data_IF_021128705080
#
_entry.id   IF_021128705080
#
_cell.length_a   1.000
_cell.length_b   1.000
_cell.length_c   1.000
_cell.angle_alpha   90.00
_cell.angle_beta   90.00
_cell.angle_gamma   90.00
#
_symmetry.space_group_name_H-M   'P 1'
#
loop_
_entity.id
_entity.type
_entity.pdbx_description
1 polymer ?
#
# COMPACT_ATOMS: atom_id res chain seq x y z
N UNK A 1 7.56 -29.43 -38.08
CA UNK A 1 7.20 -29.08 -36.72
C UNK A 1 6.01 -29.77 -36.07
N UNK A 2 5.94 -30.72 -35.85
CA UNK A 2 4.55 -31.23 -35.11
C UNK A 2 4.32 -30.78 -34.33
N UNK A 3 2.89 -30.39 -34.34
CA UNK A 3 1.65 -29.79 -33.37
C UNK A 3 1.38 -30.96 -31.74
N UNK A 4 2.40 -31.44 -31.87
CA UNK A 4 2.66 -31.97 -30.43
C UNK A 4 2.45 -30.99 -28.83
N UNK A 5 1.15 -30.31 -28.91
CA UNK A 5 1.34 -29.41 -27.83
C UNK A 5 1.81 -29.72 -26.57
N UNK A 6 3.21 -29.26 -26.01
CA UNK A 6 3.63 -29.21 -24.67
C UNK A 6 2.45 -28.19 -23.52
N UNK A 7 1.26 -28.87 -23.48
CA UNK A 7 0.72 -28.20 -22.25
C UNK A 7 1.35 -28.25 -21.06
N UNK A 8 1.23 -26.72 -20.86
CA UNK A 8 1.94 -26.18 -19.70
C UNK A 8 1.14 -26.57 -18.32
N UNK A 9 2.15 -27.51 -17.37
CA UNK A 9 1.92 -27.96 -16.07
C UNK A 9 2.40 -27.29 -15.07
N UNK A 10 2.07 -27.56 -13.92
CA UNK A 10 2.46 -26.18 -12.61
C UNK A 10 4.14 -26.76 -12.01
N UNK A 11 4.72 -27.24 -12.76
CA UNK A 11 6.14 -27.80 -13.21
C UNK A 11 6.77 -27.20 -14.38
N UNK A 12 6.32 -26.86 -15.12
CA UNK A 12 7.01 -25.95 -16.63
C UNK A 12 6.64 -24.63 -16.32
N UNK A 13 5.51 -24.26 -16.13
CA UNK A 13 4.46 -22.76 -16.76
C UNK A 13 5.13 -21.90 -16.37
N UNK A 14 5.80 -21.81 -15.12
CA UNK A 14 7.15 -20.77 -15.21
C UNK A 14 8.49 -20.96 -15.57
N UNK A 15 8.83 -21.75 -16.28
CA UNK A 15 9.75 -21.85 -17.28
C UNK A 15 10.67 -22.24 -17.98
N UNK A 16 9.57 -21.51 -19.20
CA UNK A 16 9.73 -21.86 -20.43
C UNK A 16 11.01 -21.84 -21.37
N UNK A 17 12.23 -21.09 -20.70
CA UNK A 17 13.40 -21.42 -21.02
C UNK A 17 14.07 -22.88 -20.33
N UNK A 18 13.89 -24.20 -20.07
CA UNK A 18 14.10 -25.05 -19.71
C UNK A 18 14.08 -26.64 -20.94
N UNK A 19 14.97 -26.55 -21.43
CA UNK A 19 14.55 -28.17 -22.71
C UNK A 19 14.69 -28.83 -21.56
N UNK A 20 13.18 -29.97 -22.29
CA UNK A 20 12.68 -31.24 -21.29
C UNK A 20 14.77 -32.23 -21.80
N UNK A 21 14.69 -32.94 -20.41
CA UNK A 21 15.58 -33.93 -20.90
C UNK A 21 15.58 -35.00 -22.13
N UNK A 22 14.54 -34.88 -22.94
CA UNK A 22 14.55 -35.58 -24.38
C UNK A 22 15.07 -34.23 -25.22
N UNK A 23 14.66 -33.07 -25.42
CA UNK A 23 15.36 -31.78 -25.89
C UNK A 23 16.92 -31.99 -25.75
N UNK A 24 17.07 -31.57 -24.85
CA UNK A 24 18.45 -31.52 -24.16
C UNK A 24 19.68 -32.89 -24.69
N UNK A 25 18.74 -33.89 -24.73
CA UNK A 25 19.91 -34.85 -25.05
C UNK A 25 19.77 -35.09 -26.41
N UNK A 26 18.51 -34.45 -27.52
CA UNK A 26 18.48 -34.12 -28.97
C UNK A 26 19.77 -33.34 -29.27
N UNK A 27 19.73 -32.44 -28.78
CA UNK A 27 20.34 -31.03 -29.13
C UNK A 27 22.03 -31.44 -29.09
N UNK A 28 22.14 -31.99 -27.51
CA UNK A 28 23.68 -32.49 -27.24
C UNK A 28 23.91 -33.80 -28.38
N UNK A 29 23.28 -34.83 -29.07
CA UNK A 29 23.62 -36.05 -29.92
C UNK A 29 23.79 -35.22 -31.33
N UNK A 30 22.86 -33.84 -31.16
CA UNK A 30 23.18 -33.53 -32.53
C UNK A 30 24.27 -32.57 -32.94
N UNK A 31 24.66 -31.90 -31.90
CA UNK A 31 26.04 -31.17 -31.64
C UNK A 31 27.38 -31.69 -31.52
N UNK A 32 27.12 -33.31 -31.14
CA UNK A 32 28.39 -34.27 -31.05
C UNK A 32 28.84 -34.63 -32.57
N UNK A 33 27.39 -34.72 -33.54
CA UNK A 33 27.10 -35.45 -34.83
C UNK A 33 27.66 -34.21 -35.64
N UNK A 34 28.01 -33.06 -35.21
CA UNK A 34 28.50 -31.88 -36.36
C UNK A 34 29.93 -32.08 -35.82
N UNK A 35 30.19 -32.45 -34.80
CA UNK A 35 31.49 -32.37 -34.09
C UNK A 35 32.50 -33.11 -34.86
N UNK A 36 32.01 -34.13 -35.67
CA UNK A 36 32.77 -35.04 -36.28
C UNK A 36 33.13 -34.15 -38.06
N UNK A 37 32.01 -33.52 -38.78
CA UNK A 37 32.48 -32.40 -39.82
C UNK A 37 32.41 -31.12 -39.84
N UNK A 38 34.05 -30.77 -39.62
CA UNK A 38 34.73 -29.93 -39.07
C UNK A 38 34.22 -28.60 -40.06
N UNK A 39 33.82 -28.78 -41.53
CA UNK A 39 33.80 -27.71 -42.49
C UNK A 39 32.32 -27.13 -41.59
N UNK A 40 30.94 -27.70 -41.42
CA UNK A 40 30.01 -27.62 -40.51
C UNK A 40 30.04 -26.60 -39.54
N UNK A 41 31.05 -27.19 -38.75
CA UNK A 41 31.29 -26.78 -37.29
C UNK A 41 31.40 -25.32 -37.21
N UNK A 42 32.72 -25.07 -38.28
CA UNK A 42 33.22 -24.02 -38.25
C UNK A 42 32.61 -22.63 -38.88
N UNK A 43 32.26 -22.99 -40.23
CA UNK A 43 31.33 -22.14 -40.94
C UNK A 43 30.00 -21.85 -40.53
N UNK A 44 29.38 -22.76 -39.98
CA UNK A 44 27.81 -22.35 -38.98
C UNK A 44 27.69 -22.35 -37.38
N UNK A 45 28.55 -22.49 -36.76
CA UNK A 45 28.67 -22.58 -35.54
C UNK A 45 29.59 -21.82 -34.68
N UNK A 46 30.26 -21.87 -35.24
CA UNK A 46 31.87 -21.43 -34.25
C UNK A 46 32.59 -19.57 -34.93
N UNK A 47 31.94 -19.18 -35.91
CA UNK A 47 31.65 -18.10 -36.53
C UNK A 47 30.96 -16.58 -36.07
N UNK A 48 31.33 -16.98 -34.97
CA UNK A 48 30.34 -15.77 -33.88
C UNK A 48 30.55 -14.04 -35.33
N UNK A 49 29.49 -13.66 -35.67
CA UNK A 49 28.95 -12.25 -36.08
C UNK A 49 28.19 -11.91 -34.45
N UNK A 50 28.11 -12.03 -33.61
CA UNK A 50 27.36 -11.04 -32.29
C UNK A 50 28.37 -10.56 -31.57
N UNK A 51 27.71 -9.59 -31.08
CA UNK A 51 28.12 -8.68 -29.56
C UNK A 51 27.93 -9.17 -28.62
N UNK A 52 28.50 -9.27 -27.23
CA UNK A 52 28.22 -10.25 -26.15
C UNK A 52 27.00 -9.62 -25.51
N UNK A 53 26.14 -10.37 -25.36
CA UNK A 53 24.54 -9.37 -24.97
C UNK A 53 25.29 -9.48 -23.30
N UNK A 54 25.69 -10.00 -22.55
CA UNK A 54 25.83 -10.45 -21.14
C UNK A 54 26.07 -9.16 -20.15
N UNK A 55 25.98 -7.97 -20.64
CA UNK A 55 25.17 -7.00 -19.70
C UNK A 55 23.90 -6.57 -19.83
N UNK A 56 23.41 -7.50 -19.41
CA UNK A 56 21.88 -7.55 -19.49
C UNK A 56 21.41 -6.26 -18.64
N UNK A 57 20.96 -4.83 -19.45
CA UNK A 57 21.26 -3.65 -19.05
C UNK A 57 19.79 -3.80 -18.66
N UNK A 58 18.90 -2.72 -17.79
CA UNK A 58 17.82 -3.20 -16.98
C UNK A 58 16.80 -2.54 -17.96
N UNK A 59 15.84 -4.09 -18.25
CA UNK A 59 14.40 -3.55 -19.19
C UNK A 59 13.48 -3.06 -18.59
N UNK A 60 13.24 -2.11 -19.27
CA UNK A 60 11.96 -1.45 -18.50
C UNK A 60 10.60 -2.24 -19.09
N UNK A 61 9.47 -2.45 -18.45
CA UNK A 61 8.17 -3.35 -19.16
C UNK A 61 7.66 -2.62 -19.30
N UNK A 62 7.52 -0.77 -19.74
CA UNK A 62 6.80 -0.33 -21.09
C UNK A 62 7.82 -0.79 -22.37
N UNK A 63 8.85 -0.42 -22.37
CA UNK A 63 10.15 -0.62 -23.30
C UNK A 63 9.68 -1.74 -23.88
N UNK A 64 9.00 -3.15 -22.83
CA UNK A 64 9.03 -4.55 -23.69
C UNK A 64 7.68 -4.59 -24.21
N UNK A 65 7.11 -3.90 -23.91
CA UNK A 65 5.45 -4.02 -24.36
C UNK A 65 5.60 -2.92 -25.87
N UNK A 66 6.20 -2.19 -25.68
CA UNK A 66 6.18 -0.96 -27.46
C UNK A 66 7.24 -2.04 -28.26
N UNK A 67 8.30 -2.78 -27.50
CA UNK A 67 8.82 -3.97 -28.96
C UNK A 67 7.70 -4.95 -29.49
N UNK A 68 7.37 -5.43 -28.20
CA UNK A 68 5.75 -6.12 -29.24
C UNK A 68 4.92 -5.74 -29.67
N UNK A 69 4.53 -4.67 -29.33
CA UNK A 69 2.71 -4.61 -29.57
C UNK A 69 3.06 -2.81 -30.50
N UNK A 70 4.14 -2.44 -30.69
CA UNK A 70 4.01 -0.98 -31.20
C UNK A 70 4.35 0.15 -29.74
N UNK A 71 5.05 1.17 -30.50
CA UNK A 71 4.88 2.67 -29.27
C UNK A 71 3.94 3.20 -28.45
N UNK A 72 2.38 2.85 -28.94
CA UNK A 72 1.71 3.27 -27.80
C UNK A 72 1.01 2.00 -27.08
N UNK A 73 2.03 0.65 -26.99
CA UNK A 73 1.40 0.08 -25.75
C UNK A 73 2.77 0.29 -24.32
N UNK A 74 2.05 -0.27 -23.48
CA UNK A 74 2.39 0.00 -22.32
C UNK A 74 2.13 -1.34 -21.22
N UNK A 75 3.21 -1.60 -20.04
CA UNK A 75 2.93 -2.25 -18.84
C UNK A 75 1.49 -2.00 -18.18
N UNK A 76 0.37 -2.79 -18.37
CA UNK A 76 -0.80 -2.53 -17.80
C UNK A 76 -1.00 -2.45 -16.14
N UNK A 77 -1.23 -1.68 -15.49
CA UNK A 77 -1.45 -1.43 -13.73
C UNK A 77 -3.51 -1.82 -13.32
N UNK A 78 -3.28 -1.77 -12.14
CA UNK A 78 -4.66 -2.12 -11.26
C UNK A 78 -4.62 -3.03 -10.82
N UNK A 79 -5.63 -3.25 -10.54
CA UNK A 79 -6.14 -4.68 -9.27
C UNK A 79 -6.11 -6.24 -10.22
N UNK A 80 -5.98 -5.83 -11.50
CA UNK A 80 -6.68 -7.15 -12.15
C UNK A 80 -5.43 -7.69 -13.35
N UNK A 81 -3.82 -7.09 -12.11
CA UNK A 81 -3.26 -7.36 -13.20
C UNK A 81 -1.73 -7.87 -12.25
N UNK A 82 -2.16 -8.06 -11.16
CA UNK A 82 -1.12 -8.73 -10.16
C UNK A 82 -0.51 -7.92 -9.53
N UNK A 83 0.41 -8.43 -8.46
CA UNK A 83 1.39 -7.00 -7.79
C UNK A 83 2.70 -6.77 -8.36
N UNK A 84 3.14 -6.71 -7.52
CA UNK A 84 4.80 -6.26 -8.77
C UNK A 84 5.79 -7.81 -8.21
N UNK A 85 5.78 -8.32 -7.12
CA UNK A 85 5.83 -9.40 -6.39
C UNK A 85 5.66 -10.53 -7.30
N UNK A 86 4.91 -11.00 -8.22
CA UNK A 86 4.66 -11.86 -9.33
C UNK A 86 5.27 -11.42 -10.75
N UNK A 87 5.36 -10.35 -10.79
CA UNK A 87 5.60 -9.61 -11.93
C UNK A 87 7.10 -10.21 -12.65
N UNK A 88 7.93 -10.99 -12.50
CA UNK A 88 9.17 -12.11 -12.98
C UNK A 88 8.39 -13.06 -13.64
N UNK A 89 7.13 -13.64 -13.19
CA UNK A 89 6.46 -14.93 -13.62
C UNK A 89 5.61 -14.48 -14.91
N UNK A 90 4.71 -12.92 -14.57
CA UNK A 90 3.77 -11.93 -15.79
C UNK A 90 3.66 -10.76 -15.60
N UNK A 91 3.88 -10.26 -16.91
CA UNK A 91 2.92 -9.28 -16.59
C UNK A 91 2.07 -8.53 -17.74
N UNK A 92 1.07 -7.77 -17.67
CA UNK A 92 0.56 -7.29 -18.85
C UNK A 92 0.84 -6.24 -19.74
N UNK A 93 0.55 -6.06 -21.26
CA UNK A 93 1.00 -5.33 -22.14
C UNK A 93 -0.10 -4.87 -22.42
N UNK A 94 -0.46 -3.17 -22.56
CA UNK A 94 -2.15 -2.78 -23.41
C UNK A 94 -1.83 -3.08 -24.96
N UNK A 95 -2.72 -3.55 -25.77
CA UNK A 95 -2.34 -3.79 -27.03
C UNK A 95 -3.39 -2.51 -27.65
N UNK A 96 -2.12 -1.29 -28.55
CA UNK A 96 -3.38 -0.46 -28.90
C UNK A 96 -4.41 -0.66 -30.15
N UNK A 97 -4.33 -2.13 -30.49
CA UNK A 97 -5.69 -2.24 -31.43
C UNK A 97 -7.20 -2.51 -31.00
N UNK A 98 -6.77 -3.08 -29.91
CA UNK A 98 -7.88 -3.95 -28.66
C UNK A 98 -7.81 -3.07 -27.26
N UNK A 99 -9.23 -3.07 -26.88
CA UNK A 99 -8.78 -2.70 -24.89
C UNK A 99 -8.57 -3.00 -23.95
N UNK A 100 -7.94 -4.44 -24.17
CA UNK A 100 -7.34 -5.68 -23.65
C UNK A 100 -5.69 -5.48 -23.47
N UNK A 101 -5.31 -6.23 -22.29
CA UNK A 101 -3.99 -6.14 -21.80
C UNK A 101 -4.12 -7.77 -22.40
N UNK A 102 -3.06 -8.09 -22.63
CA UNK A 102 -1.95 -9.33 -23.02
C UNK A 102 -1.02 -10.10 -22.05
N UNK A 103 -1.07 -10.99 -22.07
CA UNK A 103 -0.36 -11.87 -20.99
C UNK A 103 1.59 -11.84 -21.79
N UNK A 104 2.11 -11.37 -20.90
CA UNK A 104 3.73 -11.41 -21.55
C UNK A 104 4.65 -11.67 -20.51
N UNK A 105 5.90 -12.35 -20.60
CA UNK A 105 6.75 -13.02 -20.40
C UNK A 105 7.73 -12.12 -19.93
N UNK A 106 8.25 -11.79 -18.86
CA UNK A 106 9.33 -10.59 -18.98
C UNK A 106 10.66 -11.37 -19.10
N UNK A 107 11.45 -10.10 -19.65
CA UNK A 107 12.86 -10.50 -20.04
C UNK A 107 13.76 -10.37 -18.68
N UNK A 108 14.49 -11.48 -18.71
CA UNK A 108 15.81 -11.42 -17.85
C UNK A 108 15.88 -10.00 -17.39
N UNK A 109 16.55 -9.54 -16.03
CA UNK A 109 16.50 -8.06 -16.05
C UNK A 109 15.72 -6.87 -15.95
N UNK A 110 14.67 -7.30 -16.33
CA UNK A 110 13.15 -6.31 -15.84
C UNK A 110 12.86 -6.37 -14.65
N UNK A 111 13.09 -4.96 -14.08
CA UNK A 111 12.79 -4.31 -12.36
C UNK A 111 12.14 -5.06 -12.03
N UNK A 112 11.27 -5.79 -10.54
CA UNK A 112 10.55 -6.41 -10.53
C UNK A 112 10.50 -6.00 -8.48
N UNK A 113 11.02 -4.67 -8.30
CA UNK A 113 10.97 -4.02 -6.89
C UNK A 113 12.10 -3.31 -7.04
N UNK A 114 12.13 -2.49 -6.00
CA UNK A 114 12.89 -1.88 -4.88
C UNK A 114 14.68 -2.26 -5.26
N UNK A 115 15.86 -2.16 -6.17
CA UNK A 115 16.75 -2.65 -5.75
C UNK A 115 16.67 -4.27 -6.39
N UNK A 116 15.72 -4.77 -7.08
CA UNK A 116 15.39 -5.83 -7.39
C UNK A 116 15.09 -6.30 -9.14
N UNK A 117 15.82 -7.72 -9.43
CA UNK A 117 15.09 -7.74 -11.26
C UNK A 117 14.96 -9.29 -11.39
N UNK A 118 14.33 -9.08 -12.71
CA UNK A 118 13.63 -10.79 -12.50
C UNK A 118 14.88 -11.44 -13.22
N UNK A 119 15.40 -13.13 -12.88
CA UNK A 119 16.06 -13.76 -13.09
C UNK A 119 15.45 -15.04 -13.17
N UNK A 120 15.21 -15.64 -14.02
CA UNK A 120 14.76 -16.94 -14.50
C UNK A 120 13.34 -17.32 -13.97
N UNK A 121 12.31 -16.27 -13.87
CA UNK A 121 11.55 -15.87 -13.71
C UNK A 121 10.99 -15.70 -12.01
N UNK A 122 12.35 -15.22 -11.16
CA UNK A 122 12.17 -15.11 -9.78
C UNK A 122 12.64 -13.48 -9.55
N UNK A 123 12.08 -12.80 -8.65
CA UNK A 123 12.60 -11.56 -8.40
C UNK A 123 13.21 -11.28 -7.42
N UNK A 124 14.73 -11.21 -8.28
CA UNK A 124 15.92 -11.74 -7.13
C UNK A 124 16.85 -10.22 -6.59
N UNK A 125 17.66 -10.05 -5.70
CA UNK A 125 18.38 -8.72 -5.52
C UNK A 125 19.28 -8.13 -6.64
N UNK A 126 18.92 -7.12 -6.97
CA UNK A 126 20.22 -6.52 -8.22
C UNK A 126 21.28 -6.35 -7.56
N UNK A 127 21.73 -5.20 -8.61
CA UNK A 127 23.35 -5.18 -8.42
C UNK A 127 23.02 -2.85 -7.71
N UNK A 128 24.01 -3.05 -6.73
CA UNK A 128 24.30 -1.81 -6.30
C UNK A 128 23.68 -1.08 -7.36
N UNK A 129 22.60 0.02 -7.24
CA UNK A 129 22.07 1.34 -8.20
C UNK A 129 21.58 0.79 -9.79
N UNK A 130 21.12 -0.61 -9.25
CA UNK A 130 20.14 -0.88 -10.34
C UNK A 130 18.55 -0.89 -9.52
N UNK A 131 17.56 -1.13 -10.99
CA UNK A 131 16.23 -0.73 -10.63
C UNK A 131 15.67 -0.25 -9.25
N UNK A 132 16.47 1.56 -9.03
CA UNK A 132 15.42 2.17 -8.46
C UNK A 132 13.85 2.59 -8.45
N UNK A 133 13.11 1.54 -8.61
CA UNK A 133 11.60 2.07 -8.12
C UNK A 133 10.89 1.85 -7.02
N UNK A 134 10.01 2.99 -7.25
CA UNK A 134 9.18 3.49 -5.79
C UNK A 134 8.12 2.16 -5.27
N UNK A 135 8.06 2.03 -3.93
CA UNK A 135 7.11 0.62 -3.37
C UNK A 135 6.20 0.75 -3.75
N UNK A 136 5.91 2.44 -4.07
CA UNK A 136 4.35 2.77 -3.91
C UNK A 136 3.90 2.43 -5.11
N UNK A 137 4.58 2.79 -6.29
CA UNK A 137 4.37 3.06 -7.50
C UNK A 137 5.21 2.88 -8.50
N UNK A 138 5.92 1.12 -8.91
CA UNK A 138 6.39 0.45 -8.87
C UNK A 138 6.75 1.30 -10.60
N UNK A 139 5.94 0.89 -11.17
CA UNK A 139 5.66 1.66 -12.53
C UNK A 139 5.06 2.95 -13.30
N UNK A 140 5.31 4.25 -12.21
CA UNK A 140 4.34 5.23 -12.52
C UNK A 140 3.15 4.89 -12.58
N UNK A 141 2.69 6.29 -12.89
CA UNK A 141 1.10 5.83 -13.82
C UNK A 141 0.93 5.81 -15.20
N UNK A 142 0.26 4.80 -15.43
CA UNK A 142 -0.66 4.65 -16.36
C UNK A 142 -0.42 5.49 -17.43
N UNK A 143 0.25 5.12 -18.75
CA UNK A 143 0.16 5.89 -20.27
C UNK A 143 -1.36 5.98 -20.32
N UNK A 144 -1.57 7.05 -20.94
CA UNK A 144 -3.09 7.04 -21.93
C UNK A 144 -4.20 7.49 -21.08
N UNK A 145 -5.14 6.98 -21.74
CA UNK A 145 -6.24 7.26 -21.03
C UNK A 145 -6.67 5.85 -19.94
N UNK A 146 -7.03 5.97 -18.55
CA UNK A 146 -7.71 5.63 -17.84
C UNK A 146 -8.79 4.88 -17.49
N UNK A 147 -9.71 5.88 -17.91
CA UNK A 147 -11.56 6.22 -17.56
C UNK A 147 -12.18 7.37 -18.35
N UNK A 148 -13.10 6.99 -19.40
CA UNK A 148 -13.66 8.20 -19.91
C UNK A 148 -12.46 8.90 -21.01
N UNK A 149 -11.67 8.13 -21.71
CA UNK A 149 -11.13 9.39 -22.04
C UNK A 149 -9.94 10.10 -21.35
N UNK A 150 -10.17 9.96 -19.88
CA UNK A 150 -8.89 10.77 -18.97
C UNK A 150 -7.80 10.70 -18.64
N UNK A 151 -6.58 10.87 -18.91
CA UNK A 151 -5.81 10.56 -17.87
C UNK A 151 -5.38 10.59 -16.59
N UNK A 152 -4.26 9.84 -16.23
CA UNK A 152 -4.07 10.34 -14.29
C UNK A 152 -4.57 11.91 -14.30
N UNK A 153 -3.43 12.44 -15.33
CA UNK A 153 -3.49 14.32 -14.74
C UNK A 153 -4.45 14.75 -14.82
N UNK A 154 -5.50 14.01 -16.34
CA UNK A 154 -6.74 14.89 -16.14
C UNK A 154 -7.57 14.57 -15.36
N UNK A 155 -8.07 13.56 -14.69
CA UNK A 155 -9.10 12.72 -14.00
C UNK A 155 -9.19 13.56 -12.41
N UNK A 156 -10.80 13.15 -11.83
CA UNK A 156 -11.00 13.94 -10.81
C UNK A 156 -10.16 13.73 -9.38
N UNK A 157 -9.69 14.42 -8.63
CA UNK A 157 -9.50 13.83 -7.65
C UNK A 157 -10.00 12.32 -6.86
N UNK A 158 -11.27 12.70 -6.35
CA UNK A 158 -12.29 11.78 -6.52
C UNK A 158 -11.58 10.32 -6.71
N UNK A 159 -11.15 10.65 -7.60
CA UNK A 159 -10.97 8.62 -8.69
C UNK A 159 -9.58 7.96 -7.83
N UNK A 160 -8.72 9.16 -6.64
CA UNK A 160 -7.99 8.56 -5.80
C UNK A 160 -8.20 7.64 -4.91
N UNK A 161 -10.05 8.37 -4.43
CA UNK A 161 -10.36 7.19 -3.21
C UNK A 161 -10.45 5.42 -3.66
N UNK A 162 -10.64 5.10 -5.17
CA UNK A 162 -10.95 4.37 -5.33
C UNK A 162 -9.33 3.45 -5.07
N UNK A 163 -9.20 1.79 -5.29
CA UNK A 163 -7.87 1.20 -5.18
C UNK A 163 -7.28 1.21 -6.48
N UNK A 164 -8.31 0.57 -7.47
CA UNK A 164 -8.06 0.56 -8.88
C UNK A 164 -7.61 1.26 -10.05
N UNK A 165 -8.39 2.80 -9.50
CA UNK A 165 -7.41 4.00 -9.51
C UNK A 165 -6.16 4.73 -9.22
N UNK A 166 -5.79 4.09 -7.91
CA UNK A 166 -5.13 4.42 -7.14
C UNK A 166 -3.49 3.67 -7.66
N UNK A 167 -3.79 2.45 -8.04
CA UNK A 167 -2.51 1.93 -8.25
C UNK A 167 -2.39 2.13 -9.80
N UNK A 168 -3.15 2.40 -10.86
CA UNK A 168 -3.08 3.47 -11.53
C UNK A 168 -2.25 4.53 -12.23
N UNK A 169 -2.80 5.19 -10.98
CA UNK A 169 -2.33 6.37 -10.98
C UNK A 169 -1.27 6.92 -9.68
N UNK A 170 -0.91 6.21 -9.39
CA UNK A 170 -0.20 6.03 -7.46
C UNK A 170 0.37 7.38 -7.80
N UNK A 171 1.51 7.90 -8.31
CA UNK A 171 2.34 9.04 -8.40
C UNK A 171 1.28 10.21 -8.62
N UNK A 172 0.32 10.27 -9.31
CA UNK A 172 -0.37 11.78 -9.48
C UNK A 172 -1.27 11.63 -8.02
N UNK A 173 -1.88 10.56 -7.59
CA UNK A 173 -2.44 10.29 -6.01
C UNK A 173 -1.38 10.80 -4.98
N UNK A 174 -0.53 10.14 -4.90
CA UNK A 174 0.51 10.94 -3.48
C UNK A 174 0.96 12.01 -4.02
N UNK A 175 1.19 12.92 -5.33
CA UNK A 175 1.53 14.44 -4.81
C UNK A 175 -0.05 15.13 -4.57
N UNK A 176 -1.13 14.79 -4.71
CA UNK A 176 -1.78 15.48 -4.22
C UNK A 176 -2.44 15.21 -2.93
N UNK A 177 -2.15 14.00 -2.04
CA UNK A 177 -2.40 13.50 -1.07
C UNK A 177 -2.20 14.49 0.24
N UNK A 178 -2.76 15.05 0.77
CA UNK A 178 -2.97 15.63 2.06
C UNK A 178 -2.81 14.91 3.50
N UNK A 179 -2.20 15.58 4.47
CA UNK A 179 -2.22 15.05 5.72
C UNK A 179 -3.70 14.89 6.53
N UNK A 180 -5.19 15.35 5.93
CA UNK A 180 -6.66 14.96 6.59
C UNK A 180 -6.85 13.14 5.86
N UNK A 181 -6.70 12.73 6.79
CA UNK A 181 -6.65 11.22 6.69
C UNK A 181 -8.48 11.35 6.08
N UNK A 182 -9.14 11.79 5.86
CA UNK A 182 -10.91 12.02 5.79
C UNK A 182 -11.14 12.30 4.65
N UNK A 183 -10.04 13.24 4.39
CA UNK A 183 -9.90 14.08 2.95
C UNK A 183 -8.64 14.37 2.11
N UNK A 184 -8.25 13.25 2.33
CA UNK A 184 -6.63 13.29 1.98
C UNK A 184 -6.74 13.25 0.14
N UNK A 185 -7.40 13.15 -0.71
CA UNK A 185 -7.22 13.69 -2.20
C UNK A 185 -8.40 14.97 -2.46
N UNK A 186 -8.82 15.84 -1.53
CA UNK A 186 -9.59 16.09 -1.21
C UNK A 186 -11.34 15.64 -1.39
N UNK A 187 -12.07 16.87 -2.29
CA UNK A 187 -13.55 16.32 -2.42
C UNK A 187 -14.04 15.20 -3.15
N UNK A 188 -14.36 14.03 -2.12
CA UNK A 188 -14.72 12.89 -2.87
C UNK A 188 -15.96 12.60 -4.07
N UNK A 189 -16.48 13.22 -4.36
CA UNK A 189 -17.32 13.56 -5.70
C UNK A 189 -17.14 15.10 -6.37
N UNK A 190 -17.18 15.47 -7.83
CA UNK A 190 -17.75 16.33 -8.15
C UNK A 190 -18.91 17.69 -7.71
N UNK A 191 -18.87 18.79 -8.17
CA UNK A 191 -20.15 19.44 -7.84
C UNK A 191 -20.17 19.82 -6.44
N UNK A 192 -19.25 20.01 -5.60
CA UNK A 192 -19.53 20.51 -4.35
C UNK A 192 -19.65 21.65 -4.63
N UNK A 193 -20.57 22.22 -3.44
CA UNK A 193 -20.65 24.14 -3.66
C UNK A 193 -21.06 24.13 -1.88
N UNK A 194 -20.85 25.07 -1.12
CA UNK A 194 -20.20 25.58 0.28
C UNK A 194 -21.88 25.67 0.52
N UNK A 195 -23.01 26.09 -0.30
CA UNK A 195 -23.75 26.34 0.06
C UNK A 195 -24.94 25.25 1.34
N UNK A 196 -24.36 23.91 0.67
CA UNK A 196 -25.14 22.65 0.60
C UNK A 196 -24.37 21.72 2.31
N UNK A 197 -23.19 22.63 2.39
CA UNK A 197 -22.15 22.16 3.54
C UNK A 197 -23.35 22.44 5.18
N UNK A 198 -22.90 21.09 5.82
CA UNK A 198 -24.07 21.41 6.79
C UNK A 198 -25.29 20.16 6.60
N UNK A 199 -25.88 19.94 5.72
CA UNK A 199 -26.87 19.55 4.72
C UNK A 199 -26.69 18.11 4.83
N UNK A 200 -27.95 17.26 4.84
CA UNK A 200 -27.54 15.50 4.47
C UNK A 200 -27.51 15.85 3.10
N UNK A 201 -27.41 14.80 2.47
CA UNK A 201 -27.67 14.32 0.93
C UNK A 201 -28.83 13.34 1.08
N UNK A 202 -29.49 13.16 -0.26
CA UNK A 202 -30.74 12.38 -0.23
C UNK A 202 -30.71 11.34 -0.14
N UNK A 203 -29.65 10.43 0.36
CA UNK A 203 -29.65 9.06 0.58
C UNK A 203 -28.88 9.46 2.14
N UNK A 204 -29.17 10.35 3.13
CA UNK A 204 -29.27 10.13 4.14
C UNK A 204 -27.27 10.40 4.47
N UNK A 205 -26.08 10.96 3.83
CA UNK A 205 -25.17 11.16 4.23
C UNK A 205 -24.65 12.32 4.57
N UNK A 206 -23.91 12.32 5.56
CA UNK A 206 -23.68 14.09 5.56
C UNK A 206 -22.86 14.57 4.12
N UNK A 207 -22.92 15.92 3.70
CA UNK A 207 -22.41 16.67 3.04
C UNK A 207 -21.41 17.06 2.66
N UNK A 208 -20.98 16.88 4.06
CA UNK A 208 -19.43 17.35 4.45
C UNK A 208 -18.88 15.95 4.04
N UNK A 209 -19.24 15.02 4.15
CA UNK A 209 -18.57 13.72 4.04
C UNK A 209 -17.80 13.61 2.53
N UNK A 210 -18.41 13.66 1.18
CA UNK A 210 -18.34 14.09 0.17
C UNK A 210 -17.60 15.69 -0.10
N UNK A 211 -17.54 16.13 0.01
CA UNK A 211 -17.46 17.73 -0.36
C UNK A 211 -16.21 17.94 1.48
N UNK A 212 -15.62 17.16 1.67
CA UNK A 212 -14.70 17.60 2.92
C UNK A 212 -13.66 18.60 2.71
N UNK A 213 -13.52 19.31 1.28
CA UNK A 213 -12.63 19.71 1.05
C UNK A 213 -13.41 21.30 0.69
N UNK A 214 -14.18 21.39 -0.04
CA UNK A 214 -15.45 22.40 -0.36
C UNK A 214 -16.04 23.16 1.51
N UNK A 215 -16.09 22.07 1.84
CA UNK A 215 -16.41 22.32 3.43
C UNK A 215 -15.84 22.05 4.48
N UNK A 216 -14.46 22.53 4.54
CA UNK A 216 -13.38 22.39 5.05
C UNK A 216 -13.65 23.27 6.13
N UNK A 217 -14.33 24.40 6.28
CA UNK A 217 -14.43 25.08 6.76
C UNK A 217 -16.01 25.61 7.59
N UNK A 218 -16.30 24.46 7.46
CA UNK A 218 -18.27 23.94 7.91
C UNK A 218 -18.47 23.05 8.34
N UNK A 219 -17.63 22.92 9.57
CA UNK A 219 -17.79 21.99 10.64
C UNK A 219 -18.57 22.92 11.55
N UNK A 220 -19.77 23.64 11.25
CA UNK A 220 -20.46 24.70 11.85
C UNK A 220 -21.83 24.22 11.95
N UNK A 221 -22.19 22.66 11.90
CA UNK A 221 -23.41 21.88 12.88
C UNK A 221 -23.46 20.14 12.85
N UNK A 222 -23.76 19.71 14.04
CA UNK A 222 -24.24 18.54 13.99
C UNK A 222 -25.35 18.49 13.46
N UNK A 223 -25.45 16.74 12.82
CA UNK A 223 -26.49 16.23 12.01
C UNK A 223 -27.68 16.29 13.08
N UNK A 224 -28.81 16.84 12.69
CA UNK A 224 -30.19 16.60 13.13
C UNK A 224 -30.36 15.57 13.81
N UNK A 225 -30.18 14.29 13.21
CA UNK A 225 -30.37 13.43 13.26
C UNK A 225 -29.24 11.82 13.03
N UNK A 226 -28.57 11.40 13.46
CA UNK A 226 -27.53 10.29 13.59
C UNK A 226 -28.93 8.87 13.70
N UNK A 227 -28.46 7.95 12.39
CA UNK A 227 -29.26 6.65 12.62
C UNK A 227 -28.12 5.51 12.91
N UNK A 228 -28.10 5.02 13.53
CA UNK A 228 -26.96 4.03 14.07
C UNK A 228 -27.99 2.66 14.43
N UNK A 229 -27.60 1.66 14.07
CA UNK A 229 -27.96 0.50 13.58
C UNK A 229 -29.21 0.14 14.25
N UNK A 230 -30.05 1.20 13.19
CA UNK A 230 -31.36 0.89 12.93
C UNK A 230 -31.68 2.15 13.68
N UNK A 231 -31.56 2.60 15.20
CA UNK A 231 -32.09 3.66 15.92
C UNK A 231 -31.49 5.02 15.50
N UNK A 232 -32.67 6.03 16.02
CA UNK A 232 -32.05 7.10 15.85
C UNK A 232 -32.02 8.03 17.06
N UNK A 233 -30.62 8.86 16.62
CA UNK A 233 -29.96 9.49 17.97
C UNK A 233 -29.89 10.68 17.52
N UNK A 234 -30.08 12.40 18.47
CA UNK A 234 -29.27 13.33 18.42
C UNK A 234 -27.73 12.93 18.47
N UNK A 235 -26.79 13.68 17.76
CA UNK A 235 -25.32 13.91 18.49
C UNK A 235 -25.11 13.90 20.00
N UNK A 236 -25.47 14.84 20.35
CA UNK A 236 -25.41 15.02 21.80
C UNK A 236 -25.94 13.67 22.40
N UNK A 237 -27.02 12.85 22.40
CA UNK A 237 -27.64 11.74 23.03
C UNK A 237 -26.34 10.93 22.70
N UNK A 238 -25.91 10.79 21.45
CA UNK A 238 -25.28 9.04 21.16
C UNK A 238 -24.17 9.88 22.14
N UNK A 239 -23.41 10.74 21.39
CA UNK A 239 -21.97 11.15 21.51
C UNK A 239 -21.95 11.06 23.72
N UNK A 240 -22.60 11.42 24.07
CA UNK A 240 -22.69 11.15 25.64
C UNK A 240 -23.06 10.13 26.23
N UNK A 241 -23.64 8.93 25.51
CA UNK A 241 -24.33 7.99 26.14
C UNK A 241 -22.70 6.92 26.19
N UNK A 242 -21.51 7.03 25.30
CA UNK A 242 -20.19 6.32 24.78
C UNK A 242 -19.19 7.48 25.14
N UNK A 243 -19.63 8.53 26.23
CA UNK A 243 -18.38 9.23 27.19
C UNK A 243 -17.51 10.06 25.85
N UNK A 244 -18.14 10.61 24.71
CA UNK A 244 -17.61 10.84 23.52
C UNK A 244 -16.32 9.55 22.54
N UNK A 245 -16.19 8.64 23.43
CA UNK A 245 -14.96 7.56 22.45
C UNK A 245 -15.60 7.26 21.44
N UNK A 246 -17.00 7.05 21.11
CA UNK A 246 -17.33 6.81 19.67
C UNK A 246 -17.09 8.21 18.51
N UNK A 247 -16.67 9.46 18.97
CA UNK A 247 -15.82 10.30 17.78
C UNK A 247 -14.95 9.81 17.83
N UNK A 248 -13.83 8.39 17.83
CA UNK A 248 -13.24 7.54 16.85
C UNK A 248 -13.60 7.73 16.02
N UNK A 249 -14.90 7.15 16.02
CA UNK A 249 -15.55 6.81 14.74
C UNK A 249 -15.67 8.30 13.47
N UNK A 250 -15.01 7.67 12.57
CA UNK A 250 -15.18 9.02 11.09
C UNK A 250 -16.38 9.56 11.25
N UNK A 251 -17.10 7.77 10.85
CA UNK A 251 -18.48 8.37 11.13
C UNK A 251 -19.31 9.17 11.90
N UNK A 252 -19.12 9.06 12.75
CA UNK A 252 -19.82 9.78 14.30
C UNK A 252 -19.13 11.22 14.11
N UNK A 253 -17.86 11.56 13.52
CA UNK A 253 -16.75 12.85 13.38
C UNK A 253 -17.83 13.93 12.92
N UNK A 254 -17.99 13.42 11.57
CA UNK A 254 -18.43 13.78 10.40
C UNK A 254 -19.98 13.99 10.29
N UNK A 255 -20.48 12.92 11.37
CA UNK A 255 -22.19 13.56 11.55
C UNK A 255 -22.29 14.44 13.00
N UNK A 256 -21.38 14.46 13.53
CA UNK A 256 -21.34 15.19 15.09
C UNK A 256 -20.41 16.22 15.21
N UNK A 257 -19.84 16.70 14.67
CA UNK A 257 -18.42 17.66 14.51
C UNK A 257 -18.60 18.71 15.81
N UNK A 258 -19.64 18.80 15.85
CA UNK A 258 -19.75 20.50 16.96
C UNK A 258 -19.65 19.44 18.22
N UNK A 259 -20.96 18.02 18.04
CA UNK A 259 -20.80 17.59 19.62
C UNK A 259 -19.41 17.03 19.70
N UNK A 260 -18.68 16.34 18.61
CA UNK A 260 -17.39 15.93 19.05
C UNK A 260 -15.98 17.07 19.47
N UNK A 261 -16.03 18.12 18.49
CA UNK A 261 -15.15 19.08 19.23
C UNK A 261 -15.73 19.29 20.65
N UNK A 262 -16.82 19.24 21.66
CA UNK A 262 -16.95 19.67 23.00
C UNK A 262 -16.00 18.58 23.48
N UNK A 263 -16.17 17.15 23.13
CA UNK A 263 -15.69 16.16 23.72
C UNK A 263 -14.28 15.87 23.68
N UNK A 264 -13.79 16.99 22.87
CA UNK A 264 -12.08 16.86 22.49
C UNK A 264 -11.53 17.06 23.64
N UNK A 265 -10.59 16.33 24.21
CA UNK A 265 -9.15 17.00 24.94
C UNK A 265 -8.37 17.35 24.11
N UNK A 266 -7.99 18.56 24.20
CA UNK A 266 -7.34 19.75 24.23
C UNK A 266 -5.93 19.33 24.32
N UNK A 267 -5.79 19.14 25.70
CA UNK A 267 -4.35 18.55 26.12
C UNK A 267 -3.60 17.70 25.87
N UNK A 268 -4.15 16.31 25.34
CA UNK A 268 -3.90 15.16 24.93
C UNK A 268 -4.01 14.90 23.56
N UNK A 269 -2.82 15.66 22.64
CA UNK A 269 -3.50 15.55 20.44
C UNK A 269 -3.18 14.14 20.62
N UNK A 270 -2.75 12.87 21.08
CA UNK A 270 -2.34 11.58 20.25
C UNK A 270 -3.67 10.87 20.95
N UNK A 271 -4.54 11.31 22.03
CA UNK A 271 -6.05 10.40 22.89
C UNK A 271 -6.78 11.82 22.81
N UNK A 272 -7.51 12.48 21.30
CA UNK A 272 -8.24 13.37 21.79
C UNK A 272 -9.60 13.36 22.09
N UNK A 273 -9.99 11.57 21.71
CA UNK A 273 -11.57 11.05 22.17
C UNK A 273 -11.48 10.26 23.61
N UNK A 274 -10.54 10.15 23.87
CA UNK A 274 -10.22 8.84 25.18
C UNK A 274 -10.01 7.30 24.21
N UNK A 275 -10.46 6.75 25.10
CA UNK A 275 -10.08 4.98 24.51
C UNK A 275 -10.58 4.49 23.61
N UNK A 276 -9.76 4.03 22.08
CA UNK A 276 -10.84 3.32 21.52
C UNK A 276 -11.58 2.28 21.52
N UNK A 277 -11.30 1.40 22.50
CA UNK A 277 -11.81 0.10 23.11
C UNK A 277 -12.39 0.51 24.53
N UNK A 278 -12.76 -0.90 24.66
CA UNK A 278 -12.50 -1.13 26.07
C UNK A 278 -11.63 -1.89 27.46
N UNK A 279 -10.92 -0.76 27.81
CA UNK A 279 -9.38 -0.54 28.03
C UNK A 279 -9.90 -1.42 29.73
N UNK A 280 -10.27 -2.13 30.22
CA UNK A 280 -11.10 -2.00 31.62
C UNK A 280 -9.74 -3.72 32.38
N UNK A 281 -9.67 -4.19 31.30
CA UNK A 281 -9.17 -5.44 31.42
C UNK A 281 -7.46 -4.71 31.86
N UNK A 282 -6.76 -4.30 30.62
CA UNK A 282 -5.55 -3.19 30.36
C UNK A 282 -5.28 -2.38 31.41
N UNK A 283 -6.31 -1.50 32.30
CA UNK A 283 -6.27 -0.89 33.11
C UNK A 283 -6.00 -1.67 35.01
N UNK A 284 -6.56 -2.83 34.72
CA UNK A 284 -6.96 -4.18 35.74
C UNK A 284 -5.03 -4.37 35.77
N UNK A 285 -4.54 -4.98 34.70
CA UNK A 285 -3.52 -5.48 34.98
C UNK A 285 -2.57 -4.54 34.97
N UNK A 286 -2.43 -3.10 34.63
CA UNK A 286 -1.46 -1.98 34.75
C UNK A 286 -1.81 -1.54 36.09
N UNK A 287 -2.64 -1.38 37.03
CA UNK A 287 -2.56 -1.30 38.15
C UNK A 287 -1.73 -2.11 39.14
N UNK A 288 -2.09 -3.99 38.87
CA UNK A 288 -1.79 -5.00 39.17
C UNK A 288 -0.08 -5.05 39.08
N UNK A 289 0.38 -4.82 38.60
CA UNK A 289 1.72 -5.76 37.65
C UNK A 289 2.96 -4.12 37.82
N UNK A 290 2.03 -2.83 37.65
CA UNK A 290 3.17 -1.54 37.49
C UNK A 290 3.87 -1.61 36.32
N UNK A 291 3.35 -1.94 35.15
CA UNK A 291 3.99 -2.83 34.17
C UNK A 291 3.84 -1.41 33.27
N UNK A 292 4.98 -1.22 32.17
CA UNK A 292 4.14 -0.15 30.82
C UNK A 292 3.65 -0.28 29.96
N UNK A 293 2.58 0.45 29.58
CA UNK A 293 1.51 0.20 28.61
C UNK A 293 1.95 -0.82 27.54
N UNK A 294 1.89 -2.06 26.64
CA UNK A 294 2.58 -2.17 25.39
C UNK A 294 1.86 -1.74 24.30
N UNK A 295 2.69 -1.41 22.88
CA UNK A 295 3.09 -0.50 22.21
C UNK A 295 1.44 -0.71 21.37
N UNK A 296 0.97 -2.23 20.89
CA UNK A 296 -0.15 -2.27 20.25
C UNK A 296 -1.50 -1.56 21.21
N UNK A 297 -1.59 -1.36 22.63
CA UNK A 297 -2.48 -0.91 23.06
C UNK A 297 -2.20 0.47 23.61
N UNK A 298 -1.27 1.40 23.56
CA UNK A 298 -1.22 2.52 23.52
C UNK A 298 -1.62 3.43 22.20
N UNK A 299 -2.10 2.91 21.14
CA UNK A 299 -3.18 3.58 20.14
C UNK A 299 -4.29 3.24 20.34
N UNK A 300 -4.98 2.06 21.36
CA UNK A 300 -6.45 1.31 21.13
C UNK A 300 -6.90 2.24 22.70
N UNK A 301 -5.97 2.49 23.39
CA UNK A 301 -6.36 2.13 24.71
C UNK A 301 -5.36 3.45 25.52
N UNK A 302 -5.01 4.96 24.96
CA UNK A 302 -3.88 6.04 24.84
C UNK A 302 -4.81 6.65 26.42
N UNK A 303 -5.99 6.65 26.65
CA UNK A 303 -6.28 7.49 28.38
C UNK A 303 -5.80 6.65 29.50
N UNK A 304 -5.77 5.32 28.93
CA UNK A 304 -5.60 4.51 30.09
C UNK A 304 -4.40 4.23 30.44
N UNK A 305 -3.61 4.28 28.62
CA UNK A 305 -2.18 3.76 29.36
C UNK A 305 -1.42 4.96 29.81
N UNK A 306 -2.01 6.75 29.64
CA UNK A 306 -1.72 8.09 30.03
C UNK A 306 -1.63 7.95 31.80
N UNK A 307 -2.87 7.34 32.10
CA UNK A 307 -3.26 7.52 33.41
C UNK A 307 -2.01 6.46 34.01
N UNK A 308 -2.00 5.00 33.76
CA UNK A 308 -0.77 4.53 34.22
C UNK A 308 0.45 5.10 34.46
N UNK A 309 1.01 5.83 33.83
CA UNK A 309 2.36 6.68 33.41
C UNK A 309 2.46 7.28 34.30
N UNK A 310 1.09 8.28 34.50
CA UNK A 310 1.45 9.36 36.25
C UNK A 310 1.10 8.70 37.43
N UNK A 311 0.99 7.54 37.67
CA UNK A 311 0.69 6.75 38.31
C UNK A 311 1.80 6.22 39.62
N UNK A 312 2.95 6.01 38.30
CA UNK A 312 4.14 5.66 38.51
C UNK A 312 5.26 6.21 39.19
N UNK A 313 4.75 7.67 38.32
CA UNK A 313 5.53 8.58 39.36
C UNK A 313 5.78 9.44 40.70
N UNK A 314 4.02 9.04 41.39
CA UNK A 314 4.05 9.28 42.27
C UNK A 314 4.29 8.36 43.63
N UNK A 315 4.78 6.85 43.37
CA UNK A 315 5.37 6.06 44.45
C UNK A 315 6.58 6.07 44.44
N UNK A 316 7.27 6.50 43.92
CA UNK A 316 8.78 6.66 43.69
C UNK A 316 9.31 7.55 45.33
N UNK A 317 8.55 8.38 45.54
CA UNK A 317 8.68 9.30 46.45
C UNK A 317 9.01 9.23 48.35
N UNK A 318 8.38 8.00 48.45
CA UNK A 318 8.26 7.53 49.78
C UNK A 318 8.92 6.75 50.57
N UNK A 319 10.17 5.99 50.58
CA UNK A 319 10.80 5.69 51.17
C UNK A 319 12.71 6.07 51.09
N UNK A 320 12.73 7.08 51.85
CA UNK A 320 14.27 7.11 52.44
C UNK A 320 13.86 6.88 53.90
N UNK A 321 14.18 5.22 54.06
CA UNK A 321 14.35 5.28 54.94
C UNK A 321 16.18 5.53 55.82
N UNK A 322 15.83 6.22 57.04
CA UNK A 322 17.40 5.80 57.74
C UNK A 322 18.17 5.17 57.80
N UNK A 323 19.57 4.64 57.79
CA UNK A 323 20.75 3.62 57.97
C UNK A 323 21.18 4.59 58.61
N UNK A 324 22.11 4.38 59.71
CA UNK A 324 23.01 4.85 60.49
C UNK A 324 24.21 3.74 59.89
N UNK A 325 25.25 4.42 59.79
CA UNK A 325 26.83 3.88 59.54
C UNK A 325 27.41 3.80 60.95
N UNK A 326 27.19 2.85 61.12
CA UNK A 326 28.39 2.43 62.54
C UNK A 326 29.86 2.78 62.26
N UNK A 327 30.54 3.34 62.89
CA UNK A 327 31.69 3.47 62.54
C UNK A 327 33.39 2.85 63.59
N UNK A 328 34.02 1.91 62.51
CA UNK A 328 35.13 0.85 63.05
C UNK A 328 36.16 1.64 62.86
N UNK A 329 37.11 1.87 64.11
CA UNK A 329 38.44 2.23 64.26
C UNK A 329 39.50 1.73 63.82
N UNK A 330 40.22 2.03 63.26
CA UNK A 330 41.48 1.61 63.24
C UNK A 330 42.45 2.08 63.92
N UNK A 331 43.42 0.96 64.66
CA UNK A 331 44.29 1.37 65.50
C UNK A 331 45.26 1.88 65.12
N UNK A 332 46.08 3.12 65.54
CA UNK A 332 47.27 3.13 66.39
C UNK A 332 47.30 3.88 67.64
#
# INVERSE_FOLDING_TARGET
MSDSNYDANSLNVLNPWKFSACSSAAILNKLRALETNTTVLNTCLKNQTGKDVNNLTTVDANDQCQSLYGNASFACRGLSFGNISSFCQDFYCRIPSRESCERVTPATGTCCGNKKKCNKGECQDAATGECPMDDECPLGDQPGPIINGQTCSTAHPANCYTTDFRLKCCNTCSKIKSNNENCQYGDKRSGCNTTYCGQNTTDGHSYNFFCCKTCNNHATADATQLEYKGTIYSCSGYVNLLTGSVCNSVTIQDACPITCEQFRNKENPDCPWGDKNNCSVLANDLARTGSTCPALNVFNCCRTCAEANTTTATTTKTVASTTTKKKDISVE
#
